data_IF_483511907422
#
_entry.id   IF_483511907422
#
_cell.length_a   1.000
_cell.length_b   1.000
_cell.length_c   1.000
_cell.angle_alpha   90.00
_cell.angle_beta   90.00
_cell.angle_gamma   90.00
#
_symmetry.space_group_name_H-M   'P 1'
#
loop_
_entity.id
_entity.type
_entity.pdbx_description
1 polymer ?
#
# COMPACT_ATOMS: atom_id res chain seq x y z
N UNK A 1 -23.33 0.22 -5.50
CA UNK A 1 -22.34 0.78 -5.81
C UNK A 1 -21.30 0.25 -5.35
N UNK A 2 -21.28 -0.05 -4.24
CA UNK A 2 -20.61 -0.51 -2.59
C UNK A 2 -19.78 -1.92 -3.21
N UNK A 3 -20.62 -2.72 -4.05
CA UNK A 3 -19.70 -4.10 -4.05
C UNK A 3 -18.87 -4.27 -5.06
N UNK A 4 -18.52 -3.01 -6.24
CA UNK A 4 -17.92 -3.21 -7.66
C UNK A 4 -16.25 -2.71 -6.86
N UNK A 5 -16.72 -1.83 -5.55
CA UNK A 5 -15.21 -1.04 -5.31
C UNK A 5 -14.80 -1.82 -4.28
N UNK A 6 -15.71 -2.41 -3.77
CA UNK A 6 -15.22 -3.80 -2.82
C UNK A 6 -14.70 -4.84 -3.24
N UNK A 7 -15.11 -5.65 -4.23
CA UNK A 7 -14.72 -6.39 -5.61
C UNK A 7 -13.08 -6.22 -5.95
N UNK A 8 -13.22 -4.46 -6.66
CA UNK A 8 -11.83 -4.04 -6.86
C UNK A 8 -10.69 -3.85 -5.63
N UNK A 9 -11.17 -3.65 -4.43
CA UNK A 9 -10.36 -3.36 -3.08
C UNK A 9 -9.93 -4.86 -3.31
N UNK A 10 -10.30 -5.73 -2.73
CA UNK A 10 -10.06 -7.25 -2.59
C UNK A 10 -9.65 -7.39 -3.70
N UNK A 11 -9.19 -7.48 -4.91
CA UNK A 11 -8.87 -7.54 -6.23
C UNK A 11 -7.16 -6.80 -6.24
N UNK A 12 -7.50 -5.89 -5.77
CA UNK A 12 -6.02 -5.13 -5.49
C UNK A 12 -5.17 -5.84 -4.32
N UNK A 13 -5.77 -5.68 -3.25
CA UNK A 13 -4.94 -6.14 -2.28
C UNK A 13 -4.60 -7.77 -2.44
N UNK A 14 -5.16 -8.47 -3.33
CA UNK A 14 -4.59 -10.04 -3.64
C UNK A 14 -3.47 -10.26 -4.80
N UNK A 15 -3.72 -9.04 -5.69
CA UNK A 15 -2.61 -9.01 -6.97
C UNK A 15 -1.42 -8.01 -6.37
N UNK A 16 -1.50 -6.86 -5.71
CA UNK A 16 -0.36 -6.44 -5.12
C UNK A 16 0.63 -7.49 -3.93
N UNK A 17 -0.37 -7.81 -3.38
CA UNK A 17 0.67 -9.09 -2.40
C UNK A 17 1.23 -10.37 -3.09
N UNK A 18 0.58 -10.72 -4.15
CA UNK A 18 0.81 -11.89 -4.98
C UNK A 18 2.06 -11.09 -5.80
N UNK A 19 2.13 -9.93 -6.28
CA UNK A 19 3.22 -9.42 -7.58
C UNK A 19 4.19 -9.27 -6.28
N UNK A 20 4.55 -8.89 -5.07
CA UNK A 20 5.66 -8.38 -4.24
C UNK A 20 6.32 -10.16 -3.57
N UNK A 21 5.18 -10.96 -3.54
CA UNK A 21 5.69 -12.22 -3.11
C UNK A 21 6.54 -12.71 -4.42
N UNK A 22 6.41 -12.22 -5.69
CA UNK A 22 7.03 -12.71 -6.70
C UNK A 22 7.72 -12.05 -6.87
N UNK A 23 8.45 -11.17 -6.43
CA UNK A 23 9.42 -9.75 -6.07
C UNK A 23 10.66 -9.79 -5.32
N UNK A 24 9.84 -10.99 -4.58
CA UNK A 24 10.25 -11.41 -3.08
C UNK A 24 10.72 -10.11 -2.02
N UNK A 25 9.63 -9.70 -2.36
CA UNK A 25 9.70 -8.09 -0.95
C UNK A 25 8.75 -8.94 -0.23
N UNK A 26 9.47 -8.73 1.00
CA UNK A 26 8.54 -9.15 2.35
C UNK A 26 7.42 -8.46 3.08
N UNK A 27 6.34 -8.97 2.58
CA UNK A 27 5.13 -8.20 3.21
C UNK A 27 3.89 -8.71 4.17
N UNK A 28 3.67 -8.33 4.60
CA UNK A 28 2.39 -8.94 5.52
C UNK A 28 1.04 -7.96 5.29
N UNK A 29 0.06 -8.55 4.95
CA UNK A 29 -1.17 -8.97 4.79
C UNK A 29 -2.48 -8.63 5.58
N UNK A 30 -3.24 -7.56 5.60
CA UNK A 30 -4.94 -7.85 6.60
C UNK A 30 -4.61 -8.14 8.03
N UNK A 31 -3.38 -7.42 8.68
CA UNK A 31 -2.88 -7.37 9.77
C UNK A 31 -4.06 -6.13 10.64
N UNK A 32 -3.36 -6.52 11.79
CA UNK A 32 -4.21 -5.49 13.12
C UNK A 32 -3.16 -5.07 13.87
N UNK A 33 -3.10 -3.60 14.22
CA UNK A 33 -2.03 -3.39 14.99
C UNK A 33 -2.75 -2.51 15.68
N UNK A 34 -2.87 -2.66 16.85
CA UNK A 34 -3.65 -1.20 18.41
C UNK A 34 -4.53 -1.11 17.67
N UNK A 35 -5.75 -2.16 17.35
CA UNK A 35 -6.98 -2.19 16.96
C UNK A 35 -7.39 -1.45 15.69
N UNK A 36 -5.88 -1.08 14.60
CA UNK A 36 -6.22 -0.46 13.34
C UNK A 36 -6.14 -1.25 12.48
N UNK A 37 -6.75 -1.65 11.26
CA UNK A 37 -6.72 -2.51 10.71
C UNK A 37 -5.67 -2.14 9.39
N UNK A 38 -4.66 -3.01 8.59
CA UNK A 38 -3.70 -2.86 7.87
C UNK A 38 -3.58 -3.47 6.72
N UNK A 39 -4.10 -2.49 5.38
CA UNK A 39 -3.88 -3.66 4.28
C UNK A 39 -3.15 -4.71 3.37
N UNK A 40 -1.85 -4.16 3.42
CA UNK A 40 -0.49 -4.29 3.27
C UNK A 40 0.50 -3.91 4.26
N UNK A 41 1.50 -4.11 4.80
CA UNK A 41 2.81 -3.54 5.05
C UNK A 41 3.92 -3.82 4.80
N UNK A 42 5.22 -3.31 4.68
CA UNK A 42 6.36 -4.17 4.17
C UNK A 42 7.69 -3.30 4.84
N UNK A 43 8.40 -4.02 4.73
CA UNK A 43 8.51 -5.89 4.96
C UNK A 43 7.39 -6.06 6.21
N UNK A 44 7.40 -5.62 7.55
CA UNK A 44 6.43 -6.30 8.49
C UNK A 44 6.38 -5.08 9.80
N UNK A 45 5.69 -5.44 10.42
CA UNK A 45 5.35 -5.29 12.00
C UNK A 45 6.41 -4.94 12.58
N UNK A 46 7.87 -5.87 12.77
CA UNK A 46 8.37 -5.61 14.04
C UNK A 46 9.52 -4.32 13.07
N UNK A 47 9.78 -4.05 12.27
CA UNK A 47 10.23 -2.73 11.46
C UNK A 47 9.71 -1.94 11.39
N UNK A 48 8.32 -1.66 11.41
CA UNK A 48 7.63 -0.68 11.69
C UNK A 48 7.60 -0.17 13.32
N UNK A 49 7.94 -1.10 14.59
CA UNK A 49 7.76 -0.87 15.85
C UNK A 49 9.52 -0.23 15.96
N UNK A 50 10.51 -0.61 15.30
CA UNK A 50 12.01 -0.04 15.46
C UNK A 50 12.38 0.71 14.72
N UNK A 51 11.72 0.98 13.11
CA UNK A 51 11.85 2.34 12.38
C UNK A 51 11.13 2.82 11.34
N UNK A 52 10.19 2.65 11.37
CA UNK A 52 8.74 3.51 10.93
C UNK A 52 9.70 4.24 9.45
N UNK A 53 10.70 4.30 9.40
CA UNK A 53 11.45 5.03 8.07
C UNK A 53 11.22 4.06 6.75
N UNK A 54 11.74 2.71 7.42
CA UNK A 54 11.80 1.70 6.68
C UNK A 54 10.70 0.68 6.47
N UNK A 55 9.34 1.35 6.43
CA UNK A 55 8.71 0.59 7.03
C UNK A 55 7.03 1.50 5.95
N UNK A 56 7.08 0.77 4.87
CA UNK A 56 5.80 1.03 3.99
C UNK A 56 4.11 0.80 4.01
N UNK A 57 3.39 1.35 4.53
CA UNK A 57 2.14 1.43 4.86
C UNK A 57 1.18 1.23 2.91
N UNK A 58 0.65 0.28 2.74
CA UNK A 58 -0.89 0.66 1.51
C UNK A 58 -1.47 0.41 2.39
N UNK A 59 -2.79 1.39 2.14
CA UNK A 59 -3.74 1.58 2.19
C UNK A 59 -4.75 1.44 1.19
N UNK A 60 -5.54 0.17 1.09
CA UNK A 60 -6.28 0.06 -0.27
C UNK A 60 -7.92 0.18 0.18
N UNK A 61 -8.88 1.17 0.49
CA UNK A 61 -10.07 1.06 0.36
C UNK A 61 -10.70 0.45 -0.40
N UNK A 62 -12.18 -0.42 0.44
CA UNK A 62 -12.55 -0.53 -0.45
C UNK A 62 -14.63 0.11 -0.87
N UNK A 63 -14.22 1.53 -0.71
CA UNK A 63 -15.04 2.33 -0.87
C UNK A 63 -14.83 3.75 -1.59
N UNK A 64 -15.25 4.37 -2.02
CA UNK A 64 -15.15 5.81 -2.69
C UNK A 64 -15.40 6.68 -1.86
N UNK A 65 -15.79 6.87 -1.05
CA UNK A 65 -16.44 7.45 0.36
C UNK A 65 -14.81 8.32 1.22
N UNK A 66 -15.13 9.53 0.64
CA UNK A 66 -13.97 10.29 0.83
C UNK A 66 -13.36 10.42 2.29
N UNK A 67 -14.54 10.95 3.10
CA UNK A 67 -14.29 10.58 4.54
C UNK A 67 -14.06 9.76 5.31
N UNK A 68 -14.51 8.82 5.00
CA UNK A 68 -14.38 6.97 5.34
C UNK A 68 -12.76 6.76 5.28
N UNK A 69 -12.37 6.92 4.14
CA UNK A 69 -10.91 6.88 3.60
C UNK A 69 -9.97 7.76 4.25
N UNK A 70 -10.32 9.08 4.65
CA UNK A 70 -9.66 10.21 5.22
C UNK A 70 -9.46 9.94 7.17
N UNK A 71 -10.48 9.43 7.32
CA UNK A 71 -10.60 8.31 8.79
C UNK A 71 -9.24 7.69 8.94
N UNK A 72 -9.73 6.38 7.82
CA UNK A 72 -8.77 5.50 7.74
C UNK A 72 -7.44 5.96 8.07
N UNK A 73 -7.11 6.93 7.03
CA UNK A 73 -5.59 7.48 6.93
C UNK A 73 -4.97 8.17 8.28
N UNK A 74 -6.04 8.73 8.84
CA UNK A 74 -5.68 9.65 9.84
C UNK A 74 -5.38 8.31 10.93
N UNK A 75 -5.90 7.44 11.40
CA UNK A 75 -6.17 5.94 11.96
C UNK A 75 -4.36 5.91 12.04
N UNK A 76 -3.92 5.44 10.38
CA UNK A 76 -2.96 4.77 9.91
C UNK A 76 -1.44 5.95 10.70
N UNK A 77 -1.98 6.80 10.40
CA UNK A 77 -1.11 8.39 10.60
C UNK A 77 -0.70 8.37 12.44
N UNK A 78 -1.84 7.52 13.25
CA UNK A 78 -1.38 7.24 14.40
C UNK A 78 -0.05 5.75 14.88
N UNK A 79 -0.11 5.22 13.98
CA UNK A 79 0.63 3.97 13.66
C UNK A 79 2.32 4.33 13.08
N UNK A 80 2.16 4.80 11.76
CA UNK A 80 3.07 4.96 11.18
C UNK A 80 3.38 6.65 11.09
N UNK A 81 3.82 7.62 11.62
CA UNK A 81 4.36 8.77 11.58
C UNK A 81 4.80 9.90 10.57
N UNK A 82 5.11 8.99 9.81
CA UNK A 82 5.76 8.99 7.91
C UNK A 82 4.64 9.16 7.43
N UNK A 83 3.75 10.49 7.22
CA UNK A 83 2.98 10.26 6.26
C UNK A 83 3.02 10.09 4.69
N UNK A 84 4.43 10.30 3.85
CA UNK A 84 5.04 9.80 2.51
C UNK A 84 5.05 8.19 2.85
N UNK A 85 5.22 7.70 4.13
CA UNK A 85 5.31 6.13 4.16
C UNK A 85 3.76 5.68 3.88
N UNK A 86 2.47 6.50 3.90
CA UNK A 86 1.60 5.70 3.73
C UNK A 86 0.73 5.95 2.63
N UNK A 87 0.95 4.84 1.46
CA UNK A 87 0.31 5.11 0.11
C UNK A 87 -1.03 4.90 -0.14
N UNK A 88 -1.69 5.29 -0.90
CA UNK A 88 -3.25 4.96 -0.73
C UNK A 88 -3.48 4.45 -3.02
N UNK A 89 -4.32 3.30 -2.30
CA UNK A 89 -4.49 2.83 -3.74
C UNK A 89 -6.06 2.61 -4.04
N UNK A 90 -6.71 3.30 -4.86
CA UNK A 90 -8.03 3.84 -5.28
C UNK A 90 -8.55 3.68 -6.09
N UNK A 91 -9.62 3.35 -6.78
CA UNK A 91 -9.74 2.72 -8.14
C UNK A 91 -10.58 4.39 -8.79
N UNK A 92 -10.83 4.90 -7.90
CA UNK A 92 -11.69 6.62 -8.73
C UNK A 92 -10.23 7.77 -8.52
N UNK A 93 -10.23 8.87 -8.68
CA UNK A 93 -9.62 10.04 -8.28
C UNK A 93 -9.67 10.67 -7.85
N UNK A 94 -9.04 10.58 -6.70
CA UNK A 94 -9.85 11.45 -5.40
C UNK A 94 -8.49 12.47 -4.94
N UNK A 95 -8.67 13.41 -4.56
CA UNK A 95 -7.54 14.04 -3.99
C UNK A 95 -6.92 14.10 -2.54
N UNK A 96 -5.75 13.45 -2.28
CA UNK A 96 -5.54 13.24 -1.00
C UNK A 96 -4.08 13.62 -1.24
N UNK A 97 -3.58 13.98 0.28
CA UNK A 97 -2.18 14.68 0.37
C UNK A 97 -1.29 13.33 0.66
N UNK A 98 -1.77 12.26 0.90
CA UNK A 98 -0.69 10.52 0.28
C UNK A 98 -0.77 10.53 -0.94
N UNK A 99 0.37 9.58 -0.95
CA UNK A 99 0.74 9.13 -2.58
C UNK A 99 -0.14 8.30 -2.79
N UNK A 100 -0.34 8.43 -3.84
CA UNK A 100 -2.09 8.11 -4.11
C UNK A 100 -1.90 7.32 -5.68
N UNK A 101 -2.28 5.86 -6.02
CA UNK A 101 -1.96 5.14 -7.03
C UNK A 101 -3.66 5.08 -7.35
N UNK A 102 -4.16 5.64 -8.80
CA UNK A 102 -5.02 4.89 -9.62
C UNK A 102 -5.07 3.77 -10.40
N UNK A 103 -6.00 2.68 -9.73
CA UNK A 103 -6.12 1.77 -10.74
C UNK A 103 -7.26 1.79 -11.65
N UNK A 104 -6.68 2.20 -13.03
CA UNK A 104 -7.81 1.88 -14.02
C UNK A 104 -6.77 0.85 -15.16
N UNK A 105 -7.69 -0.13 -15.45
CA UNK A 105 -7.89 -0.69 -16.69
C UNK A 105 -6.98 -0.66 -17.95
N UNK A 106 -6.79 0.66 -18.07
CA UNK A 106 -5.91 1.83 -19.28
C UNK A 106 -4.36 1.76 -18.82
N UNK A 107 -3.99 2.08 -17.82
CA UNK A 107 -3.11 3.28 -17.40
C UNK A 107 -1.92 2.81 -16.62
N UNK A 108 -1.62 0.98 -16.48
CA UNK A 108 -0.44 0.56 -16.00
C UNK A 108 -0.28 0.78 -14.59
N UNK A 109 -1.00 1.29 -13.92
CA UNK A 109 -1.32 1.77 -12.45
C UNK A 109 -0.56 0.71 -11.45
N UNK A 110 -0.75 -0.22 -11.99
CA UNK A 110 0.38 -1.28 -11.14
C UNK A 110 1.46 -1.71 -10.76
N UNK A 111 2.06 -1.19 -12.13
CA UNK A 111 3.70 -1.21 -12.60
C UNK A 111 4.24 -0.29 -12.04
N UNK A 112 3.55 0.64 -12.10
CA UNK A 112 4.01 2.51 -11.30
C UNK A 112 4.13 2.10 -9.81
N UNK A 113 3.40 1.32 -9.09
CA UNK A 113 3.22 1.34 -7.35
C UNK A 113 4.82 -0.36 -7.15
N UNK A 114 4.64 -0.91 -7.98
CA UNK A 114 5.40 -1.86 -7.62
C UNK A 114 6.77 -1.40 -8.44
N UNK A 115 7.25 -0.41 -8.88
CA UNK A 115 8.45 0.36 -9.42
C UNK A 115 8.73 0.84 -8.05
N UNK A 116 7.68 1.83 -7.79
CA UNK A 116 8.05 2.86 -6.49
C UNK A 116 8.40 2.07 -5.18
N UNK A 117 7.91 0.75 -4.83
CA UNK A 117 7.96 0.07 -3.76
C UNK A 117 9.26 -0.50 -4.09
N UNK A 118 9.65 -0.74 -5.10
CA UNK A 118 11.60 -1.20 -5.26
C UNK A 118 12.28 -0.19 -5.00
N UNK A 119 11.88 0.91 -5.73
CA UNK A 119 12.81 2.06 -5.16
C UNK A 119 12.65 2.12 -3.80
N UNK A 120 11.50 2.34 -2.88
CA UNK A 120 11.50 2.67 -1.48
C UNK A 120 12.74 1.91 -1.15
N UNK A 121 12.43 0.41 -1.11
CA UNK A 121 12.82 -0.94 -0.84
C UNK A 121 14.68 -0.49 -0.60
N UNK A 122 14.79 0.22 -2.27
CA UNK A 122 16.55 0.22 -2.92
C UNK A 122 17.30 0.92 -1.79
N UNK A 123 16.22 2.39 -1.44
CA UNK A 123 16.67 3.39 -1.17
C UNK A 123 17.11 3.10 0.73
N UNK A 124 15.75 2.30 1.29
CA UNK A 124 16.35 1.87 2.80
C UNK A 124 17.00 1.08 2.79
N UNK A 125 17.61 0.18 2.12
CA UNK A 125 18.98 -0.47 2.05
C UNK A 125 18.41 -2.27 2.42
N UNK A 126 17.11 -2.51 2.13
CA UNK A 126 17.08 -3.82 2.23
C UNK A 126 16.91 -4.48 0.96
N UNK A 127 17.63 -5.53 0.34
CA UNK A 127 17.81 -6.02 -0.81
C UNK A 127 18.09 -5.05 -2.15
N UNK A 128 18.85 -5.73 -3.19
CA UNK A 128 19.19 -4.92 -4.48
C UNK A 128 17.41 -5.76 -5.18
N UNK A 129 17.18 -5.07 -5.22
CA UNK A 129 15.50 -5.40 -6.34
C UNK A 129 16.15 -6.25 -7.70
N UNK A 130 16.19 -7.34 -7.95
CA UNK A 130 16.70 -7.72 -9.35
C UNK A 130 15.13 -7.37 -9.97
N UNK A 131 15.04 -6.06 -10.85
CA UNK A 131 13.85 -6.10 -11.48
C UNK A 131 14.00 -6.88 -12.71
N UNK A 132 13.11 -7.74 -12.63
CA UNK A 132 12.92 -9.11 -14.29
C UNK A 132 12.28 -7.99 -15.48
N UNK A 133 13.98 -8.43 -16.24
CA UNK A 133 13.81 -8.01 -17.97
C UNK A 133 12.71 -9.30 -18.69
N UNK A 134 11.36 -8.57 -18.63
CA UNK A 134 10.49 -9.52 -19.44
C UNK A 134 10.59 -8.10 -20.48
#
# INVERSE_FOLDING_TARGET
>A
MGEKEESLGILATGLLHYLLTNALVSSQRKIEYGGIQIDIIIPNLKTLEIDPKKTLIICIPKTIDKNSIEKKLNQLQKIQPIKDNIWLVITKKLDFQNKTYVIKKKNGSFSKIIYDIAEFINVQGQSKFKILHI
#
